data_IF_864487768093
#
_entry.id   IF_864487768093
#
_cell.length_a   1.000
_cell.length_b   1.000
_cell.length_c   1.000
_cell.angle_alpha   90.00
_cell.angle_beta   90.00
_cell.angle_gamma   90.00
#
_symmetry.space_group_name_H-M   'P 1'
#
loop_
_entity.id
_entity.type
_entity.pdbx_description
1 polymer ?
#
# COMPACT_ATOMS: atom_id res chain seq x y z
N UNK A 1 7.16 9.02 17.09
CA UNK A 1 6.72 7.66 17.63
C UNK A 1 5.38 7.44 17.08
N UNK A 2 4.75 6.27 16.66
CA UNK A 2 3.28 6.13 16.43
C UNK A 2 2.67 6.27 17.46
N UNK A 3 1.47 7.35 17.61
CA UNK A 3 0.71 7.55 18.55
C UNK A 3 -0.19 6.28 18.85
N UNK A 4 -0.75 5.32 17.97
CA UNK A 4 -1.64 4.38 17.81
C UNK A 4 -0.37 3.08 17.28
N UNK A 5 0.80 2.62 17.61
CA UNK A 5 1.03 1.78 17.14
C UNK A 5 0.53 0.46 18.09
N UNK A 6 0.59 -0.61 17.02
CA UNK A 6 0.29 -2.11 17.81
C UNK A 6 -1.05 -1.76 18.67
N UNK A 7 -2.01 -0.91 18.41
CA UNK A 7 -2.91 -1.15 18.94
C UNK A 7 -4.10 -2.06 18.49
N UNK A 8 -3.45 -3.57 18.79
CA UNK A 8 -4.18 -4.28 17.91
C UNK A 8 -5.97 -4.62 18.26
N UNK A 9 -6.44 -3.99 18.73
CA UNK A 9 -8.34 -4.01 19.69
C UNK A 9 -9.01 -3.44 18.66
N UNK A 10 -8.03 -1.79 18.55
CA UNK A 10 -8.70 -0.51 18.13
C UNK A 10 -9.36 -0.99 16.24
N UNK A 11 -10.68 -0.98 16.65
CA UNK A 11 -11.70 -1.11 15.38
C UNK A 11 -12.06 0.03 14.50
N UNK A 12 -11.87 0.99 14.84
CA UNK A 12 -12.48 2.38 14.54
C UNK A 12 -11.54 3.87 15.66
N UNK A 13 -11.82 4.90 14.71
CA UNK A 13 -11.03 5.85 14.96
C UNK A 13 -11.77 7.01 14.61
N UNK A 14 -11.97 8.46 15.43
CA UNK A 14 -12.35 9.24 14.71
C UNK A 14 -11.24 10.76 14.45
N UNK A 15 -10.87 11.42 13.37
CA UNK A 15 -9.88 12.10 13.37
C UNK A 15 -10.47 13.61 13.70
N UNK A 16 -10.46 14.27 15.06
CA UNK A 16 -11.12 15.62 14.98
C UNK A 16 -10.78 16.65 14.41
N UNK A 17 -11.59 17.66 14.32
CA UNK A 17 -11.65 18.85 13.31
C UNK A 17 -10.44 19.73 13.50
N UNK A 18 -9.62 19.70 14.86
CA UNK A 18 -8.30 20.60 15.45
C UNK A 18 -7.00 19.67 14.77
N UNK A 19 -6.91 18.46 14.01
CA UNK A 19 -5.96 17.85 13.82
C UNK A 19 -5.42 18.39 12.27
N UNK A 20 -4.83 18.90 12.23
CA UNK A 20 -3.90 19.36 11.06
C UNK A 20 -2.77 18.87 11.10
N UNK A 21 -2.04 18.20 11.31
CA UNK A 21 -0.64 17.24 11.33
C UNK A 21 -0.76 15.93 11.70
N UNK A 22 -0.46 14.98 11.25
CA UNK A 22 -0.09 13.56 11.14
C UNK A 22 0.66 13.17 10.72
N UNK A 23 1.79 11.99 11.48
CA UNK A 23 3.23 11.63 11.00
C UNK A 23 2.40 10.12 10.43
N UNK A 24 3.99 9.70 9.69
CA UNK A 24 2.98 8.35 8.65
C UNK A 24 3.57 7.21 9.55
N UNK A 25 2.74 6.26 9.34
CA UNK A 25 2.58 4.82 10.54
C UNK A 25 1.90 5.00 11.62
N UNK A 26 0.60 6.13 11.99
CA UNK A 26 0.15 6.53 13.32
C UNK A 26 -0.41 5.45 13.77
N UNK A 27 -0.81 4.21 12.55
CA UNK A 27 -1.45 3.18 13.10
C UNK A 27 -0.77 2.06 12.45
N UNK A 28 0.26 1.82 12.99
CA UNK A 28 1.06 1.07 12.40
C UNK A 28 0.77 -0.38 13.60
N UNK A 29 0.52 -1.46 12.90
CA UNK A 29 0.15 -2.65 13.01
C UNK A 29 -0.81 -3.07 13.89
N UNK A 30 -2.04 -1.60 13.53
CA UNK A 30 -3.69 -1.98 14.10
C UNK A 30 -4.39 -2.42 12.95
N UNK A 31 -4.18 -3.99 13.53
CA UNK A 31 -4.94 -5.29 12.47
C UNK A 31 -6.21 -5.42 12.53
N UNK A 32 -6.66 -4.86 13.56
CA UNK A 32 -8.28 -4.87 13.79
C UNK A 32 -9.19 -3.72 13.17
N UNK A 33 -8.36 -2.63 12.68
CA UNK A 33 -8.71 -0.80 12.64
C UNK A 33 -9.55 -1.62 10.91
N UNK A 34 -10.84 -1.31 11.23
CA UNK A 34 -11.75 -1.67 10.19
C UNK A 34 -12.38 0.19 9.56
N UNK A 35 -12.18 1.14 10.81
CA UNK A 35 -12.99 2.07 10.34
C UNK A 35 -12.01 3.73 10.96
N UNK A 36 -12.09 4.46 9.93
CA UNK A 36 -11.60 5.78 9.85
C UNK A 36 -12.56 6.47 9.10
N UNK A 37 -12.51 7.79 10.54
CA UNK A 37 -13.32 8.98 9.96
C UNK A 37 -12.81 10.02 10.36
N UNK A 38 -13.13 11.03 9.80
CA UNK A 38 -12.34 12.50 10.07
C UNK A 38 -13.63 13.13 9.81
N UNK A 39 -13.68 14.24 11.16
CA UNK A 39 -14.82 15.25 11.33
C UNK A 39 -14.88 16.19 10.30
N UNK A 40 -16.07 16.47 9.36
CA UNK A 40 -16.80 16.84 8.33
C UNK A 40 -16.29 18.84 8.61
N UNK A 41 -15.46 18.87 9.71
CA UNK A 41 -15.60 20.30 9.84
C UNK A 41 -13.42 20.43 10.02
N UNK A 42 -13.15 19.24 9.35
CA UNK A 42 -11.66 19.19 9.66
C UNK A 42 -11.63 19.72 7.93
N UNK A 43 -10.64 20.62 7.93
CA UNK A 43 -10.03 21.75 6.90
C UNK A 43 -8.51 21.09 6.29
N UNK A 44 -7.91 20.21 6.87
CA UNK A 44 -7.01 19.82 6.13
C UNK A 44 -6.96 18.34 5.57
N UNK A 45 -7.58 17.47 6.65
CA UNK A 45 -7.92 15.90 6.44
C UNK A 45 -9.45 15.77 6.01
N UNK A 46 -9.56 14.32 5.08
CA UNK A 46 -11.06 14.07 4.96
C UNK A 46 -10.76 12.32 4.73
N UNK A 47 -12.51 12.40 5.35
CA UNK A 47 -12.38 10.60 4.45
C UNK A 47 -13.35 10.70 3.63
N UNK A 48 -13.37 11.06 2.88
CA UNK A 48 -14.42 10.87 1.40
C UNK A 48 -14.75 9.98 1.50
N UNK A 49 -16.05 9.51 0.64
CA UNK A 49 -16.78 8.56 -0.16
C UNK A 49 -16.86 6.92 1.19
N UNK A 50 -16.66 7.61 2.66
CA UNK A 50 -16.35 6.60 3.40
C UNK A 50 -15.17 5.39 3.61
N UNK A 51 -14.06 6.40 2.49
CA UNK A 51 -13.20 5.35 1.99
C UNK A 51 -12.35 4.86 3.56
N UNK A 52 -12.46 5.05 4.72
CA UNK A 52 -12.14 4.55 5.65
C UNK A 52 -10.50 4.79 5.88
N UNK A 53 -9.66 6.01 5.19
CA UNK A 53 -9.12 6.35 4.92
C UNK A 53 -8.34 8.02 5.57
N UNK A 54 -7.44 8.69 6.23
CA UNK A 54 -7.33 9.89 6.10
C UNK A 54 -6.45 10.03 4.65
N UNK A 55 -6.97 11.21 4.21
CA UNK A 55 -6.91 11.86 2.99
C UNK A 55 -6.46 13.05 3.36
N UNK A 56 -5.33 13.69 2.89
CA UNK A 56 -4.81 15.03 2.82
C UNK A 56 -5.39 15.87 1.57
N UNK A 57 -6.54 16.86 2.20
CA UNK A 57 -7.05 17.51 0.91
C UNK A 57 -6.52 17.82 -0.04
N UNK A 58 -5.48 18.91 0.40
CA UNK A 58 -4.46 20.13 -0.83
C UNK A 58 -3.87 18.81 -1.77
N UNK A 59 -3.14 17.85 -1.24
CA UNK A 59 -2.50 16.77 -2.39
C UNK A 59 -2.85 16.04 -2.45
N UNK A 60 -4.53 15.49 -2.20
CA UNK A 60 -5.21 14.51 -2.54
C UNK A 60 -4.41 13.16 -2.39
N UNK A 61 -3.52 12.86 -0.94
CA UNK A 61 -2.89 11.87 -0.63
C UNK A 61 -3.02 10.84 0.39
N UNK A 62 -3.62 9.69 -0.09
CA UNK A 62 -3.76 9.20 1.17
C UNK A 62 -2.40 8.78 1.94
N UNK A 63 -3.05 9.48 3.72
CA UNK A 63 -2.02 9.73 4.61
C UNK A 63 -1.61 8.22 5.22
N UNK A 64 -2.83 8.04 6.28
CA UNK A 64 -2.90 6.96 6.60
C UNK A 64 -4.19 5.76 6.13
N UNK A 65 -4.27 4.43 6.07
CA UNK A 65 -5.19 3.73 5.62
C UNK A 65 -5.21 2.50 7.27
N UNK A 66 -6.39 1.71 6.57
CA UNK A 66 -6.38 0.67 7.60
C UNK A 66 -7.05 -0.82 7.00
N UNK A 67 -7.64 -1.93 7.32
CA UNK A 67 -8.03 -2.99 7.02
C UNK A 67 -9.29 -2.79 5.98
N UNK A 68 -10.38 -1.29 6.36
CA UNK A 68 -11.80 -1.37 5.93
C UNK A 68 -11.17 -0.25 4.63
N UNK A 69 -10.19 0.29 4.16
CA UNK A 69 -9.91 0.87 3.47
C UNK A 69 -10.16 1.22 2.01
N UNK A 70 -10.74 1.34 1.23
CA UNK A 70 -10.47 1.35 -0.34
C UNK A 70 -10.31 2.80 -0.48
N UNK A 71 -8.91 2.49 -1.54
CA UNK A 71 -8.61 3.96 -2.38
C UNK A 71 -9.50 4.04 -3.12
N UNK A 72 -10.20 5.61 -2.68
CA UNK A 72 -11.10 6.00 -3.89
C UNK A 72 -10.82 6.51 -4.85
N UNK A 73 -11.74 6.61 -5.88
CA UNK A 73 -11.05 7.48 -7.48
C UNK A 73 -10.69 9.00 -7.26
N UNK A 74 -9.61 9.75 -7.43
CA UNK A 74 -9.42 11.03 -7.21
C UNK A 74 -8.27 11.23 -6.26
N UNK A 75 -7.81 10.24 -5.91
CA UNK A 75 -6.52 10.11 -4.60
C UNK A 75 -5.21 9.76 -5.67
N UNK A 76 -4.32 10.95 -5.62
CA UNK A 76 -3.21 11.01 -6.47
C UNK A 76 -2.19 10.30 -5.93
N UNK A 77 -2.25 10.58 -5.02
CA UNK A 77 -0.48 9.06 -4.05
C UNK A 77 -1.23 8.78 -2.91
N UNK A 78 -0.11 7.63 -2.69
CA UNK A 78 -0.18 7.16 -1.22
C UNK A 78 0.90 7.32 -0.79
N UNK A 79 1.33 7.33 0.69
CA UNK A 79 2.21 8.01 0.94
C UNK A 79 3.22 6.50 1.83
N UNK A 80 3.91 7.25 2.03
CA UNK A 80 5.14 6.03 2.91
C UNK A 80 4.45 5.49 4.17
N UNK A 81 4.38 4.35 3.93
CA UNK A 81 4.35 3.25 5.67
C UNK A 81 2.80 3.44 5.48
N UNK A 82 1.85 4.61 4.76
CA UNK A 82 0.26 4.55 4.84
C UNK A 82 -0.64 3.28 5.46
N UNK A 83 0.08 2.37 5.00
CA UNK A 83 -0.68 1.04 5.71
C UNK A 83 0.14 -0.07 6.38
N UNK A 84 1.32 0.84 6.98
CA UNK A 84 2.19 0.27 7.42
C UNK A 84 1.85 -1.36 8.69
N UNK A 85 1.73 -2.38 8.16
CA UNK A 85 1.60 -3.52 9.16
C UNK A 85 -0.40 -4.01 9.65
N UNK A 86 -0.90 -2.91 8.43
CA UNK A 86 -2.30 -2.85 8.44
C UNK A 86 -2.39 -4.36 8.68
N UNK A 87 -3.90 -4.55 8.77
CA UNK A 87 -4.77 -5.72 8.15
C UNK A 87 -5.18 -5.94 7.21
N UNK A 88 -4.64 -5.17 6.00
CA UNK A 88 -5.61 -5.61 4.67
C UNK A 88 -5.07 -6.56 3.91
N UNK A 89 -6.14 -7.09 3.58
CA UNK A 89 -6.75 -8.37 2.92
C UNK A 89 -6.71 -8.12 1.06
N UNK A 90 -6.96 -6.68 0.69
CA UNK A 90 -6.91 -6.24 -0.69
C UNK A 90 -6.21 -5.24 -1.06
N UNK A 91 -5.92 -4.67 -1.92
CA UNK A 91 -5.21 -3.53 -2.73
C UNK A 91 -6.17 -3.43 -4.32
N UNK A 92 -7.04 -2.09 -4.44
CA UNK A 92 -7.00 -1.91 -5.76
C UNK A 92 -7.14 -0.37 -5.42
N UNK A 93 -6.22 -0.14 -6.98
CA UNK A 93 -5.30 1.01 -7.25
C UNK A 93 -6.16 1.87 -8.25
N UNK A 94 -6.89 2.54 -8.54
CA UNK A 94 -8.01 3.35 -9.10
C UNK A 94 -6.86 3.74 -10.26
N UNK A 95 -7.80 4.69 -11.09
CA UNK A 95 -6.75 5.12 -12.24
C UNK A 95 -6.11 6.47 -12.14
N UNK A 96 -6.83 7.18 -11.26
CA UNK A 96 -6.62 8.35 -10.35
C UNK A 96 -5.02 8.52 -9.78
N UNK A 97 -4.28 7.25 -9.45
CA UNK A 97 -3.01 7.07 -8.84
C UNK A 97 -1.96 7.46 -9.76
N UNK A 98 -0.91 7.92 -9.19
CA UNK A 98 -0.36 8.37 -10.17
C UNK A 98 1.39 8.28 -9.15
N UNK A 99 1.16 8.07 -8.01
CA UNK A 99 2.17 8.00 -7.30
C UNK A 99 1.93 6.84 -6.00
N UNK A 100 2.52 5.60 -6.10
CA UNK A 100 2.68 5.00 -4.58
C UNK A 100 4.34 5.02 -4.19
N UNK A 101 4.41 5.80 -2.68
CA UNK A 101 5.57 5.59 -2.20
C UNK A 101 6.01 4.55 -1.91
N UNK A 102 7.64 4.37 -1.98
CA UNK A 102 8.15 3.16 -1.01
C UNK A 102 7.32 2.97 0.08
N UNK A 103 7.45 1.78 0.43
CA UNK A 103 7.32 1.15 1.91
C UNK A 103 5.37 1.96 2.01
N UNK A 104 4.35 2.29 1.44
CA UNK A 104 3.36 2.30 1.33
C UNK A 104 2.98 1.10 2.18
N UNK A 105 2.78 0.08 1.54
CA UNK A 105 2.26 -1.43 1.77
C UNK A 105 3.17 -2.23 2.64
N UNK A 106 4.23 -1.50 3.14
CA UNK A 106 5.38 -2.46 4.12
C UNK A 106 4.58 -3.21 4.91
N UNK A 107 4.84 -4.68 4.99
CA UNK A 107 4.61 -5.65 6.22
C UNK A 107 2.70 -5.61 6.12
N UNK A 108 2.48 -5.95 5.10
CA UNK A 108 0.86 -6.41 4.79
C UNK A 108 0.87 -7.66 4.55
N UNK A 109 1.26 -8.12 5.75
CA UNK A 109 0.70 -9.65 5.90
C UNK A 109 -0.13 -10.66 5.48
N UNK A 110 -1.07 -9.73 5.65
CA UNK A 110 -2.40 -10.45 5.00
C UNK A 110 -3.13 -10.19 3.94
N UNK A 111 -2.24 -9.21 2.87
CA UNK A 111 -2.72 -9.01 1.34
C UNK A 111 -2.70 -9.53 0.94
N UNK A 112 -3.77 -10.31 0.25
CA UNK A 112 -3.94 -11.88 -0.93
C UNK A 112 -3.89 -11.51 -2.23
N UNK A 113 -4.70 -10.05 -2.54
CA UNK A 113 -5.16 -9.39 -3.31
C UNK A 113 -4.95 -8.36 -3.90
N UNK A 114 -4.32 -7.92 -5.28
CA UNK A 114 -4.22 -6.73 -5.20
C UNK A 114 -4.40 -6.48 -6.99
N UNK A 115 -5.17 -5.06 -7.38
CA UNK A 115 -5.42 -5.03 -8.88
C UNK A 115 -5.12 -3.68 -9.55
N UNK A 116 -4.94 -3.45 -10.34
CA UNK A 116 -4.93 -1.97 -11.01
C UNK A 116 -6.12 -1.65 -11.88
N UNK A 117 -6.62 -0.52 -11.73
CA UNK A 117 -7.59 -0.43 -13.14
C UNK A 117 -7.04 0.29 -14.15
N UNK A 118 -7.55 -1.04 -15.51
CA UNK A 118 -7.10 -1.03 -16.41
C UNK A 118 -6.93 0.38 -17.28
N UNK A 119 -7.50 1.36 -16.99
CA UNK A 119 -7.25 2.53 -17.44
C UNK A 119 -6.31 3.53 -16.98
N UNK A 120 -5.42 3.50 -15.29
CA UNK A 120 -4.29 3.93 -14.87
C UNK A 120 -3.52 3.86 -15.76
N UNK A 121 -2.86 5.32 -15.99
CA UNK A 121 -2.07 5.45 -17.04
C UNK A 121 -0.41 5.60 -16.78
N UNK A 122 -0.08 5.06 -14.93
CA UNK A 122 1.15 4.93 -14.28
C UNK A 122 1.48 3.46 -14.13
N UNK A 123 0.52 2.52 -13.94
CA UNK A 123 0.52 1.30 -13.20
C UNK A 123 -0.55 0.31 -13.98
N UNK A 124 -0.19 -1.06 -13.86
CA UNK A 124 -0.60 -2.12 -14.73
C UNK A 124 -0.47 -3.07 -13.22
N UNK A 125 -1.44 -3.89 -13.90
CA UNK A 125 -1.31 -5.22 -13.08
C UNK A 125 -0.91 -6.04 -14.28
N UNK A 126 0.14 -6.14 -14.14
CA UNK A 126 1.08 -7.18 -14.96
C UNK A 126 1.22 -8.53 -14.36
N UNK A 127 -0.03 -9.19 -14.93
CA UNK A 127 0.02 -10.83 -14.19
C UNK A 127 -1.36 -10.83 -13.38
N UNK A 128 -0.97 -11.37 -12.21
CA UNK A 128 -1.80 -11.20 -11.03
C UNK A 128 -1.27 -10.59 -9.77
N UNK A 129 -2.15 -9.91 -9.22
CA UNK A 129 -2.02 -9.37 -7.56
C UNK A 129 -0.19 -9.10 -7.75
N UNK A 130 -0.31 -7.81 -8.77
CA UNK A 130 0.91 -7.03 -8.43
C UNK A 130 0.64 -5.66 -9.12
N UNK A 131 1.50 -4.79 -8.81
CA UNK A 131 1.47 -3.39 -9.70
C UNK A 131 3.13 -3.12 -10.22
N UNK A 132 2.92 -2.84 -11.44
CA UNK A 132 4.02 -2.52 -12.35
C UNK A 132 3.84 -1.25 -12.30
N UNK A 133 5.01 -0.04 -12.72
CA UNK A 133 4.96 0.54 -13.23
C UNK A 133 5.18 0.62 -14.61
N UNK A 134 4.50 1.22 -15.50
CA UNK A 134 4.71 1.28 -16.98
C UNK A 134 5.73 1.82 -17.53
N UNK A 135 6.26 3.09 -16.90
CA UNK A 135 7.53 3.43 -17.42
C UNK A 135 8.48 2.91 -17.40
N UNK A 136 9.15 2.08 -16.44
CA UNK A 136 10.23 1.79 -15.98
C UNK A 136 10.17 0.01 -15.90
N UNK A 137 9.08 -0.52 -16.21
CA UNK A 137 8.90 -2.38 -15.52
C UNK A 137 9.30 -2.27 -14.77
N UNK A 138 8.92 -1.47 -13.28
CA UNK A 138 9.16 -1.61 -11.67
C UNK A 138 8.08 -2.76 -11.29
N UNK A 139 8.59 -3.24 -10.83
CA UNK A 139 7.39 -4.34 -9.78
C UNK A 139 7.57 -3.17 -8.54
N UNK A 140 6.28 -2.30 -8.43
CA UNK A 140 6.22 -1.55 -7.39
C UNK A 140 5.91 -2.41 -6.13
N UNK A 141 4.34 -2.96 -6.05
CA UNK A 141 3.86 -4.01 -5.36
C UNK A 141 3.49 -4.87 -5.65
N UNK A 142 4.00 -6.41 -4.59
CA UNK A 142 3.63 -7.72 -4.85
C UNK A 142 3.04 -8.19 -3.67
N UNK A 143 2.20 -9.26 -3.45
CA UNK A 143 2.21 -10.41 -2.03
C UNK A 143 2.12 -11.79 -2.39
N UNK A 144 2.00 -12.50 -1.68
CA UNK A 144 2.07 -13.98 -1.52
C UNK A 144 1.88 -14.79 -2.59
N UNK A 145 0.51 -14.37 -3.57
CA UNK A 145 0.32 -14.81 -4.74
C UNK A 145 0.43 -14.07 -6.03
N UNK A 146 0.83 -13.25 -5.91
CA UNK A 146 2.08 -12.91 -7.05
C UNK A 146 2.93 -13.73 -8.42
N UNK A 147 2.24 -13.11 -9.36
CA UNK A 147 3.27 -14.12 -10.27
C UNK A 147 3.82 -13.03 -10.75
N UNK A 148 5.01 -13.04 -11.01
CA UNK A 148 5.95 -11.68 -11.73
C UNK A 148 6.27 -12.58 -13.84
N UNK A 149 5.65 -11.26 -14.03
CA UNK A 149 6.09 -11.79 -15.67
C UNK A 149 7.27 -10.79 -16.32
N UNK A 150 7.90 -11.93 -17.60
CA UNK A 150 8.75 -11.51 -18.12
C UNK A 150 9.89 -10.26 -18.35
N UNK A 151 8.54 -9.21 -18.57
CA UNK A 151 8.68 -8.10 -18.44
C UNK A 151 8.96 -7.35 -17.80
N UNK A 152 8.73 -7.27 -16.51
CA UNK A 152 9.25 -7.07 -15.25
C UNK A 152 10.69 -6.55 -15.38
N UNK A 153 11.33 -5.75 -14.96
CA UNK A 153 13.17 -5.76 -15.05
C UNK A 153 13.75 -4.98 -13.77
N UNK A 154 12.73 -4.73 -13.00
CA UNK A 154 13.48 -4.14 -11.76
C UNK A 154 12.12 -4.48 -10.53
N UNK A 155 13.04 -5.26 -9.74
CA UNK A 155 12.31 -5.22 -8.44
C UNK A 155 12.28 -4.25 -7.36
N UNK A 156 11.42 -3.38 -7.16
CA UNK A 156 11.07 -1.88 -6.60
C UNK A 156 11.69 -2.25 -4.77
N UNK A 157 11.96 -1.00 -4.52
CA UNK A 157 12.47 -1.12 -2.94
C UNK A 157 11.04 -1.62 -1.93
N UNK A 158 11.19 -2.27 -1.60
CA UNK A 158 10.23 -3.03 -0.31
C UNK A 158 8.55 -3.01 -1.07
N UNK A 159 9.11 -3.93 -2.41
CA UNK A 159 8.03 -4.13 -3.66
C UNK A 159 6.90 -5.66 -3.17
N UNK A 160 7.45 -6.33 -1.77
CA UNK A 160 6.76 -7.34 -1.04
C UNK A 160 6.58 -7.22 0.17
N UNK A 161 5.25 -7.22 0.09
CA UNK A 161 4.49 -6.84 1.13
C UNK A 161 4.38 -7.85 2.31
N UNK A 162 4.25 -9.21 1.52
CA UNK A 162 4.57 -10.67 2.22
C UNK A 162 5.10 -11.57 1.18
N UNK A 163 5.88 -12.48 1.07
CA UNK A 163 6.03 -13.27 0.82
C UNK A 163 5.69 -14.75 0.54
N UNK A 164 5.29 -15.47 -0.52
CA UNK A 164 5.52 -17.21 -0.66
C UNK A 164 6.91 -17.78 -0.17
N UNK A 165 6.93 -18.79 -0.20
CA UNK A 165 8.18 -19.62 0.81
C UNK A 165 9.35 -19.77 -0.41
N UNK A 166 9.01 -19.47 -1.76
CA UNK A 166 9.48 -19.45 -3.02
C UNK A 166 9.31 -18.28 -4.11
N UNK A 167 10.11 -17.18 -4.30
CA UNK A 167 10.10 -16.41 -5.33
C UNK A 167 10.92 -16.78 -6.56
N UNK A 168 10.40 -16.63 -7.63
CA UNK A 168 10.85 -17.47 -9.08
C UNK A 168 10.75 -15.90 -10.15
N UNK A 169 12.06 -15.58 -10.13
CA UNK A 169 12.49 -14.38 -10.78
C UNK A 169 12.36 -14.57 -12.14
N UNK A 170 11.79 -13.56 -13.39
CA UNK A 170 11.94 -13.98 -14.61
C UNK A 170 13.00 -13.75 -14.96
N UNK A 171 13.70 -14.24 -16.12
CA UNK A 171 14.86 -13.97 -16.75
C UNK A 171 15.43 -12.92 -17.74
N UNK A 172 15.79 -12.14 -16.76
CA UNK A 172 16.00 -10.53 -17.47
C UNK A 172 16.07 -9.84 -16.36
N UNK A 173 15.62 -9.40 -15.25
CA UNK A 173 15.56 -8.86 -14.08
C UNK A 173 16.90 -8.39 -13.97
N UNK A 174 17.14 -6.63 -13.98
CA UNK A 174 18.52 -6.16 -13.94
C UNK A 174 18.72 -5.45 -12.66
N UNK A 175 18.06 -5.18 -12.09
CA UNK A 175 17.99 -4.38 -10.64
C UNK A 175 16.98 -5.42 -9.58
N UNK A 176 17.34 -4.94 -8.35
CA UNK A 176 17.17 -5.48 -7.36
C UNK A 176 16.76 -4.37 -6.45
N UNK A 177 16.09 -3.78 -6.09
CA UNK A 177 15.85 -2.36 -5.26
C UNK A 177 16.39 -2.96 -3.64
N UNK A 178 16.62 -1.68 -2.76
CA UNK A 178 16.88 -1.51 -1.15
C UNK A 178 15.40 -2.80 -0.72
N UNK A 179 15.54 -3.59 0.35
CA UNK A 179 14.24 -4.03 0.95
C UNK A 179 13.83 -4.59 0.14
N UNK A 180 13.95 -4.73 -0.97
CA UNK A 180 12.39 -5.65 -1.67
C UNK A 180 11.68 -6.61 -1.49
N UNK A 181 12.77 -7.79 -0.47
CA UNK A 181 12.26 -8.59 0.02
C UNK A 181 12.16 -8.73 1.46
N UNK A 182 12.69 -7.20 2.13
CA UNK A 182 12.92 -6.45 3.72
C UNK A 182 11.37 -7.92 4.86
N UNK A 183 11.60 -8.22 5.61
CA UNK A 183 10.67 -9.23 6.49
C UNK A 183 9.99 -10.33 6.12
N UNK A 184 10.23 -10.48 5.10
CA UNK A 184 9.50 -11.65 4.25
C UNK A 184 10.14 -13.35 5.03
N UNK A 185 9.82 -13.45 6.10
CA UNK A 185 9.88 -14.42 7.15
C UNK A 185 9.61 -16.00 6.47
N UNK A 186 8.92 -15.85 5.60
CA UNK A 186 8.86 -17.27 4.58
C UNK A 186 9.29 -17.87 4.00
N UNK A 187 10.28 -16.86 3.19
CA UNK A 187 11.02 -16.61 2.03
C UNK A 187 11.88 -17.81 2.40
N UNK A 188 12.25 -18.65 1.96
CA UNK A 188 12.95 -19.90 2.07
C UNK A 188 14.21 -19.82 0.57
N UNK A 189 13.69 -19.47 -0.51
CA UNK A 189 14.54 -19.49 -1.88
C UNK A 189 13.67 -18.02 -2.69
N UNK A 190 14.87 -17.67 -3.05
CA UNK A 190 14.77 -17.59 -4.70
C UNK A 190 15.81 -17.23 -5.70
N UNK A 191 15.11 -17.62 -6.76
CA UNK A 191 15.37 -18.03 -7.88
C UNK A 191 15.85 -17.27 -8.89
N UNK A 192 17.15 -16.90 -9.69
CA UNK A 192 17.03 -15.77 -10.20
C UNK A 192 17.54 -16.41 -11.84
#
# INVERSE_FOLDING_TARGET
ESNFGYCTSLESITIPKGVCHMENDIFRGCISLQKISVDSANETFDSRNNCNAVIDTEQNKLVAGCKGTVVVDGIKSISSRAFYKSGITSVHIPSSVELIEPTAFKDCEYCMSITVEENNRTYESAGSNSVVEKATNELVLACTTTKIFPEVKVVGAYAYMNTPSLVILPEGIITIKEGAFSECKTLHSVIL
#
